data_IF_491747824002
#
_entry.id   IF_491747824002
#
_cell.length_a   1.000
_cell.length_b   1.000
_cell.length_c   1.000
_cell.angle_alpha   90.00
_cell.angle_beta   90.00
_cell.angle_gamma   90.00
#
_symmetry.space_group_name_H-M   'P 1'
#
loop_
_entity.id
_entity.type
_entity.pdbx_description
1 polymer ?
#
# COMPACT_ATOMS: atom_id res chain seq x y z
N UNK A 1 8.70 -19.27 8.74
CA UNK A 1 7.63 -19.73 7.10
C UNK A 1 6.27 -19.03 7.70
N UNK A 2 6.01 -17.77 8.20
CA UNK A 2 4.60 -17.23 8.93
C UNK A 2 3.84 -16.35 7.77
N UNK A 3 2.86 -16.79 7.28
CA UNK A 3 1.92 -16.69 6.15
C UNK A 3 1.16 -15.57 7.08
N UNK A 4 1.99 -14.34 7.02
CA UNK A 4 0.76 -13.53 7.50
C UNK A 4 -0.43 -13.33 6.66
N UNK A 5 -1.44 -13.71 7.41
CA UNK A 5 -2.93 -14.53 6.97
C UNK A 5 -3.47 -12.65 6.70
N UNK A 6 -3.72 -11.96 5.67
CA UNK A 6 -4.38 -10.63 5.77
C UNK A 6 -5.67 -10.66 6.13
N UNK A 7 -5.95 -10.75 7.73
CA UNK A 7 -7.45 -10.75 7.45
C UNK A 7 -8.63 -9.97 6.81
N UNK A 8 -9.77 -10.37 6.64
CA UNK A 8 -10.49 -9.64 5.81
C UNK A 8 -11.37 -8.84 6.68
N UNK A 9 -10.76 -8.08 7.96
CA UNK A 9 -10.67 -6.51 8.70
C UNK A 9 -9.68 -5.75 8.49
N UNK A 10 -8.69 -5.67 7.54
CA UNK A 10 -7.79 -5.52 7.47
C UNK A 10 -8.54 -4.04 6.32
N UNK A 11 -8.45 -2.19 6.95
CA UNK A 11 -8.50 -1.53 5.99
C UNK A 11 -8.16 -1.51 4.48
N UNK A 12 -8.07 -1.42 3.45
CA UNK A 12 -7.53 -1.68 2.15
C UNK A 12 -7.28 -0.14 2.13
N UNK A 13 -6.00 0.49 1.81
CA UNK A 13 -5.02 1.19 2.02
C UNK A 13 -5.42 1.88 0.14
N UNK A 14 -5.67 1.29 -0.35
CA UNK A 14 -6.25 1.65 -1.65
C UNK A 14 -7.76 1.84 -1.81
N UNK A 15 -8.26 2.29 -1.01
CA UNK A 15 -9.61 3.09 -0.71
C UNK A 15 -9.56 4.62 0.26
N UNK A 16 -9.67 5.71 0.14
CA UNK A 16 -10.49 6.89 1.11
C UNK A 16 -10.32 6.45 2.47
N UNK A 17 -11.51 5.74 2.82
CA UNK A 17 -11.82 5.42 4.10
C UNK A 17 -10.98 4.19 4.70
N UNK A 18 -10.22 3.74 4.07
CA UNK A 18 -9.39 2.35 4.74
C UNK A 18 -8.15 3.33 4.99
N UNK A 19 -7.72 3.96 3.97
CA UNK A 19 -6.14 4.80 4.43
C UNK A 19 -6.60 5.84 5.34
N UNK A 20 -7.96 6.35 5.55
CA UNK A 20 -8.09 6.84 6.84
C UNK A 20 -8.34 6.53 8.05
N UNK A 21 -8.49 5.31 7.81
CA UNK A 21 -8.92 4.62 8.70
C UNK A 21 -7.89 3.39 9.81
N UNK A 22 -6.65 2.89 8.73
CA UNK A 22 -5.31 3.06 9.19
C UNK A 22 -4.54 4.07 10.12
N UNK A 23 -4.43 5.31 9.08
CA UNK A 23 -3.69 6.51 10.12
C UNK A 23 -4.04 6.57 11.37
N UNK A 24 -5.58 6.84 11.53
CA UNK A 24 -6.28 6.98 12.72
C UNK A 24 -6.08 5.75 13.33
N UNK A 25 -5.99 4.50 13.46
CA UNK A 25 -5.57 3.66 13.92
C UNK A 25 -4.24 3.58 14.33
N UNK A 26 -2.98 4.04 13.49
CA UNK A 26 -1.80 4.31 13.83
C UNK A 26 -1.51 5.68 14.88
N UNK A 27 -2.50 6.37 14.82
CA UNK A 27 -2.14 7.74 15.57
C UNK A 27 -1.61 8.62 14.81
N UNK A 28 -1.42 8.42 13.22
CA UNK A 28 -0.63 9.02 12.50
C UNK A 28 -1.40 10.37 11.49
N UNK A 29 -1.04 11.28 11.60
CA UNK A 29 -1.50 12.26 10.26
C UNK A 29 -0.52 12.32 9.11
N UNK A 30 -0.84 12.82 7.85
CA UNK A 30 0.37 12.47 6.67
C UNK A 30 0.98 14.04 6.67
N UNK A 31 2.40 13.91 6.73
CA UNK A 31 3.12 15.52 6.98
C UNK A 31 3.57 15.10 5.13
N UNK A 32 3.40 16.79 5.03
CA UNK A 32 3.66 17.31 3.76
C UNK A 32 4.74 17.52 3.49
N UNK A 33 5.30 18.05 4.74
CA UNK A 33 7.00 17.98 4.60
C UNK A 33 7.81 17.20 4.31
N UNK A 34 7.15 15.88 4.65
CA UNK A 34 7.74 14.51 4.06
C UNK A 34 7.72 13.97 2.95
N UNK A 35 7.10 14.36 2.14
CA UNK A 35 6.61 14.31 1.02
C UNK A 35 5.70 13.38 0.45
N UNK A 36 4.58 12.89 1.98
CA UNK A 36 3.89 11.54 2.03
C UNK A 36 2.48 11.99 1.54
N UNK A 37 2.23 11.06 0.12
CA UNK A 37 1.34 10.87 -0.69
C UNK A 37 0.66 9.81 -0.76
N UNK A 38 -0.61 9.70 -0.52
CA UNK A 38 -0.99 7.53 -0.27
C UNK A 38 -1.56 7.78 -1.72
N UNK A 39 -1.23 6.32 -2.40
CA UNK A 39 -1.93 5.63 -3.65
C UNK A 39 -3.48 5.49 -2.71
N UNK A 40 -4.50 5.76 -3.09
CA UNK A 40 -5.97 5.31 -2.72
C UNK A 40 -7.09 4.51 -4.27
N UNK A 41 -6.42 4.23 -5.12
CA UNK A 41 -7.10 3.89 -6.19
C UNK A 41 -6.29 1.96 -6.25
N UNK A 42 -7.41 1.05 -6.18
CA UNK A 42 -6.61 0.03 -6.85
C UNK A 42 -6.27 -0.33 -8.31
N UNK A 43 -6.92 0.47 -9.27
CA UNK A 43 -6.62 0.70 -10.64
C UNK A 43 -5.61 1.28 -10.65
N UNK A 44 -5.28 2.01 -10.32
CA UNK A 44 -3.59 2.86 -10.21
C UNK A 44 -2.45 1.72 -9.87
N UNK A 45 -2.88 1.43 -8.37
CA UNK A 45 -1.77 0.23 -8.16
C UNK A 45 -1.30 -0.89 -8.98
N UNK A 46 -2.57 -1.40 -9.53
CA UNK A 46 -2.09 -2.40 -10.61
C UNK A 46 -1.88 -2.26 -11.53
N UNK A 47 -1.92 -0.85 -12.74
CA UNK A 47 -1.10 -0.52 -13.42
C UNK A 47 0.03 0.12 -13.50
N UNK A 48 0.72 0.12 -12.05
CA UNK A 48 2.05 0.47 -11.64
C UNK A 48 2.60 -0.42 -11.88
N UNK A 49 2.01 -1.77 -11.01
CA UNK A 49 2.80 -3.31 -11.26
C UNK A 49 3.06 -3.76 -12.70
N UNK A 50 1.91 -3.58 -13.54
CA UNK A 50 1.93 -3.80 -14.88
C UNK A 50 3.07 -3.44 -15.58
N UNK A 51 3.21 -2.06 -15.63
CA UNK A 51 4.10 -1.14 -16.16
C UNK A 51 5.82 -1.46 -15.37
N UNK A 52 5.78 -1.69 -14.43
CA UNK A 52 6.98 -2.44 -14.14
C UNK A 52 7.20 -3.54 -14.12
N UNK A 53 6.42 -4.45 -14.76
CA UNK A 53 7.03 -5.68 -15.27
C UNK A 53 7.30 -6.91 -14.60
N UNK A 54 6.92 -6.64 -13.27
CA UNK A 54 7.66 -7.22 -11.70
C UNK A 54 6.92 -8.43 -12.58
N UNK A 55 7.95 -9.99 -12.16
CA UNK A 55 7.66 -10.87 -12.64
C UNK A 55 7.57 -12.30 -11.37
N UNK A 56 7.18 -13.07 -10.77
CA UNK A 56 6.92 -13.95 -10.04
C UNK A 56 8.35 -14.59 -9.54
N UNK A 57 8.74 -14.37 -8.63
CA UNK A 57 10.17 -14.75 -7.91
C UNK A 57 10.92 -13.42 -7.70
N UNK A 58 10.72 -12.73 -8.60
CA UNK A 58 11.77 -11.73 -8.72
C UNK A 58 11.58 -10.64 -7.36
N UNK A 59 13.11 -10.34 -7.19
CA UNK A 59 13.27 -9.64 -5.57
C UNK A 59 13.27 -8.17 -5.98
N UNK A 60 11.94 -7.43 -5.36
CA UNK A 60 11.36 -6.31 -5.49
C UNK A 60 12.14 -5.24 -4.32
N UNK A 61 12.54 -3.79 -4.43
CA UNK A 61 12.84 -3.11 -3.38
C UNK A 61 12.07 -1.90 -3.77
N UNK A 62 11.10 -1.97 -2.47
CA UNK A 62 10.01 -0.58 -2.80
C UNK A 62 10.48 0.42 -1.85
N UNK A 63 10.45 1.69 -2.21
CA UNK A 63 11.46 3.08 -1.38
C UNK A 63 10.08 3.92 -1.15
N UNK A 64 9.75 4.07 0.48
CA UNK A 64 8.46 4.49 0.53
C UNK A 64 7.30 3.84 0.44
N UNK A 65 7.09 2.80 1.42
CA UNK A 65 5.71 1.83 1.30
C UNK A 65 4.47 2.96 1.13
N UNK A 66 4.55 3.72 1.91
CA UNK A 66 3.24 4.51 2.89
C UNK A 66 2.54 2.97 3.67
N UNK A 67 1.39 3.32 3.36
CA UNK A 67 0.13 1.96 3.77
C UNK A 67 0.67 0.90 3.27
N UNK A 68 1.26 0.52 2.27
CA UNK A 68 1.47 -0.64 1.14
C UNK A 68 0.27 -0.79 0.44
N UNK A 69 0.12 0.10 -0.45
CA UNK A 69 -0.59 0.34 -1.39
C UNK A 69 -0.38 -0.35 -2.23
N UNK A 70 1.26 -0.19 -3.27
CA UNK A 70 1.76 -1.37 -3.98
C UNK A 70 2.29 -2.29 -3.08
N UNK A 71 2.62 -2.78 -2.02
CA UNK A 71 2.91 -3.93 -1.55
C UNK A 71 1.87 -5.32 -1.19
N UNK A 72 0.50 -4.83 -2.01
CA UNK A 72 -0.41 -5.71 -1.69
C UNK A 72 -0.37 -6.19 -2.77
N UNK A 73 0.08 -5.34 -4.05
CA UNK A 73 0.13 -5.99 -5.48
C UNK A 73 1.68 -6.72 -5.83
N UNK A 74 2.63 -6.22 -5.15
CA UNK A 74 4.05 -7.12 -5.60
C UNK A 74 4.28 -7.98 -4.54
#
# INVERSE_FOLDING_TARGET
MSTVSLDAGTPDPRHPSGARSMLTAAGLSPKRSRGQNFLIDPNTTRRIVELARVEAGEHVIEVGPGLGALTRQL
#
